data_IF_359687904276
#
_entry.id   IF_359687904276
#
_cell.length_a   1.000
_cell.length_b   1.000
_cell.length_c   1.000
_cell.angle_alpha   90.00
_cell.angle_beta   90.00
_cell.angle_gamma   90.00
#
_symmetry.space_group_name_H-M   'P 1'
#
loop_
_entity.id
_entity.type
_entity.pdbx_description
1 polymer ?
#
# COMPACT_ATOMS: atom_id res chain seq x y z
N UNK A 1 -27.28 -11.13 14.06
CA UNK A 1 -25.92 -11.81 15.05
C UNK A 1 -26.24 -12.70 15.35
N UNK A 2 -27.48 -13.17 15.99
CA UNK A 2 -27.96 -14.61 16.89
C UNK A 2 -28.18 -15.45 16.09
N UNK A 3 -28.80 -15.33 14.92
CA UNK A 3 -28.93 -16.10 13.48
C UNK A 3 -27.44 -16.36 12.68
N UNK A 4 -26.61 -16.15 12.92
CA UNK A 4 -24.82 -16.69 12.69
C UNK A 4 -24.38 -17.33 13.95
N UNK A 5 -24.52 -17.02 14.72
CA UNK A 5 -24.39 -17.97 16.41
C UNK A 5 -25.38 -19.40 15.79
N UNK A 6 -26.16 -19.55 15.66
CA UNK A 6 -27.30 -20.49 15.29
C UNK A 6 -26.88 -21.01 14.12
N UNK A 7 -26.28 -20.77 13.19
CA UNK A 7 -25.33 -21.21 12.02
C UNK A 7 -24.29 -22.24 12.66
N UNK A 8 -23.43 -21.42 13.48
CA UNK A 8 -22.59 -21.46 13.55
C UNK A 8 -22.74 -23.09 14.52
N UNK A 9 -23.62 -23.46 15.76
CA UNK A 9 -24.20 -24.25 16.40
C UNK A 9 -24.23 -25.50 15.52
N UNK A 10 -24.56 -25.38 14.50
CA UNK A 10 -25.28 -26.39 13.18
C UNK A 10 -23.65 -27.46 12.81
N UNK A 11 -23.00 -26.26 12.32
CA UNK A 11 -21.98 -26.20 11.94
C UNK A 11 -20.80 -27.10 12.86
N UNK A 12 -20.60 -26.85 14.41
CA UNK A 12 -19.53 -27.29 15.07
C UNK A 12 -19.94 -28.71 15.49
N UNK A 13 -21.45 -29.51 15.65
CA UNK A 13 -21.73 -30.67 15.97
C UNK A 13 -21.30 -31.23 15.01
N UNK A 14 -21.19 -30.86 13.15
CA UNK A 14 -20.99 -31.78 12.32
C UNK A 14 -19.39 -31.81 12.26
N UNK A 15 -18.27 -30.74 12.85
CA UNK A 15 -17.05 -30.64 13.24
C UNK A 15 -16.68 -31.44 13.80
N UNK A 16 -17.06 -31.26 14.88
CA UNK A 16 -16.21 -31.95 16.18
C UNK A 16 -16.66 -33.28 16.20
N UNK A 17 -17.39 -34.27 15.24
CA UNK A 17 -17.06 -35.72 14.41
C UNK A 17 -15.80 -35.95 14.28
N UNK A 18 -15.38 -35.11 13.39
CA UNK A 18 -13.82 -35.11 13.13
C UNK A 18 -12.78 -34.66 13.41
N UNK A 19 -12.85 -33.79 14.73
CA UNK A 19 -11.94 -33.54 15.36
C UNK A 19 -11.53 -34.34 16.63
N UNK A 20 -10.18 -34.05 17.03
CA UNK A 20 -9.42 -35.02 18.25
C UNK A 20 -9.90 -34.69 19.75
N UNK A 21 -10.38 -35.89 20.35
CA UNK A 21 -11.79 -35.73 21.39
C UNK A 21 -10.87 -34.77 22.68
N UNK A 22 -10.02 -34.39 22.29
CA UNK A 22 -9.50 -33.48 23.48
C UNK A 22 -9.20 -32.47 23.22
N UNK A 23 -9.27 -31.66 21.65
CA UNK A 23 -9.51 -30.39 21.26
C UNK A 23 -10.73 -30.06 20.44
N UNK A 24 -11.61 -30.42 21.50
CA UNK A 24 -12.99 -29.96 19.99
C UNK A 24 -13.37 -28.30 20.23
N UNK A 25 -14.12 -28.13 18.92
CA UNK A 25 -14.33 -26.49 19.27
C UNK A 25 -15.41 -25.62 20.49
N UNK A 26 -15.51 -24.57 20.34
CA UNK A 26 -15.70 -24.22 21.23
C UNK A 26 -17.47 -24.07 21.10
N UNK A 27 -18.39 -24.57 21.87
CA UNK A 27 -19.78 -24.54 21.78
C UNK A 27 -20.27 -23.09 21.27
N UNK A 28 -21.52 -23.57 20.96
CA UNK A 28 -22.03 -21.42 20.54
C UNK A 28 -22.73 -20.85 21.66
N UNK A 29 -22.91 -21.52 22.72
CA UNK A 29 -23.30 -20.97 24.09
C UNK A 29 -22.54 -19.81 24.44
N UNK A 30 -21.03 -20.39 24.08
CA UNK A 30 -20.04 -19.45 24.58
C UNK A 30 -20.04 -18.18 24.22
N UNK A 31 -20.64 -17.82 23.04
CA UNK A 31 -20.49 -16.67 21.89
C UNK A 31 -21.86 -16.21 22.21
N UNK A 32 -22.86 -16.75 22.58
CA UNK A 32 -24.27 -15.52 22.92
C UNK A 32 -24.26 -14.71 23.97
N UNK A 33 -23.30 -15.57 24.96
CA UNK A 33 -22.85 -15.23 26.24
C UNK A 33 -22.20 -13.58 26.14
N UNK A 34 -21.47 -13.49 25.09
CA UNK A 34 -20.66 -12.46 24.13
C UNK A 34 -21.10 -11.47 23.46
N UNK A 35 -22.85 -11.76 23.37
CA UNK A 35 -23.31 -10.87 22.00
C UNK A 35 -24.38 -10.00 23.20
N UNK A 36 -23.74 -9.03 23.89
CA UNK A 36 -24.49 -8.03 23.86
C UNK A 36 -25.30 -7.00 23.48
N UNK A 37 -26.51 -6.24 23.63
CA UNK A 37 -27.37 -5.53 23.28
C UNK A 37 -26.75 -4.06 23.77
N UNK A 38 -25.58 -3.34 23.22
CA UNK A 38 -25.45 -2.46 23.42
C UNK A 38 -26.29 -0.93 22.75
N UNK A 39 -26.45 -0.11 23.27
CA UNK A 39 -26.96 0.93 22.54
C UNK A 39 -26.64 1.14 21.37
N UNK A 40 -27.18 1.92 20.34
CA UNK A 40 -26.79 1.99 18.94
C UNK A 40 -25.35 3.05 19.02
N UNK A 41 -24.38 2.99 19.33
CA UNK A 41 -23.68 4.07 19.03
C UNK A 41 -23.38 3.63 17.30
N UNK A 42 -22.96 4.38 17.04
CA UNK A 42 -22.17 4.76 15.69
C UNK A 42 -20.96 3.87 15.89
N UNK A 43 -20.87 3.24 14.37
CA UNK A 43 -20.02 2.87 13.83
C UNK A 43 -18.32 3.27 14.29
N UNK A 44 -18.44 4.33 13.98
CA UNK A 44 -17.11 4.75 14.66
C UNK A 44 -16.95 4.91 15.84
N UNK A 45 -17.72 5.46 16.94
CA UNK A 45 -17.39 4.88 17.95
C UNK A 45 -17.45 3.78 18.58
N UNK A 46 -17.58 2.52 17.98
CA UNK A 46 -17.42 1.12 18.74
C UNK A 46 -15.46 1.09 17.88
N UNK A 47 -15.29 1.06 16.42
CA UNK A 47 -14.10 1.28 15.90
C UNK A 47 -12.98 2.04 17.05
N UNK A 48 -13.61 3.26 17.56
CA UNK A 48 -12.68 3.91 18.62
C UNK A 48 -12.08 3.39 19.73
N UNK A 49 -13.41 2.73 20.56
CA UNK A 49 -13.87 1.92 21.58
C UNK A 49 -13.13 0.77 21.82
N UNK A 50 -13.18 0.30 20.28
CA UNK A 50 -11.92 -1.20 20.14
C UNK A 50 -10.76 -0.88 20.00
N UNK A 51 -10.31 0.37 18.90
CA UNK A 51 -8.86 0.48 18.77
C UNK A 51 -8.33 1.14 20.42
N UNK A 52 -9.20 1.58 21.09
CA UNK A 52 -8.62 2.30 22.73
C UNK A 52 -8.79 1.30 23.70
N UNK A 53 -9.44 0.16 23.53
CA UNK A 53 -9.10 -0.89 24.48
C UNK A 53 -8.13 -2.49 23.95
N UNK A 54 -7.53 -1.92 22.48
CA UNK A 54 -6.63 -2.67 22.14
C UNK A 54 -5.11 -1.84 22.15
N UNK A 55 -5.49 -0.64 22.12
CA UNK A 55 -4.15 0.56 22.53
C UNK A 55 -3.71 0.67 24.16
N UNK A 56 -4.26 0.04 24.63
CA UNK A 56 -3.64 -0.97 26.31
C UNK A 56 -2.92 -1.33 26.83
N UNK A 57 -2.12 -1.23 25.49
CA UNK A 57 -0.62 -1.82 25.71
C UNK A 57 0.31 -0.53 26.26
N UNK A 58 0.43 -0.68 27.36
CA UNK A 58 1.59 0.17 27.88
C UNK A 58 2.85 0.91 27.02
N UNK A 59 2.96 1.58 26.45
CA UNK A 59 4.26 2.12 25.97
C UNK A 59 5.72 1.64 26.60
N UNK A 60 6.21 0.34 26.37
CA UNK A 60 7.64 0.00 26.73
C UNK A 60 8.47 1.00 26.28
N UNK A 61 9.25 2.25 27.33
CA UNK A 61 10.55 2.98 26.79
C UNK A 61 11.68 2.18 25.97
N UNK A 62 11.80 2.54 24.76
CA UNK A 62 12.83 1.26 24.19
C UNK A 62 14.09 2.13 25.07
N UNK A 63 14.42 0.69 25.63
CA UNK A 63 16.03 0.85 26.37
C UNK A 63 16.84 -0.13 25.68
N UNK A 64 17.61 -0.14 25.36
CA UNK A 64 18.52 -0.77 23.94
C UNK A 64 18.66 -1.75 25.02
N UNK A 65 18.54 -3.25 24.90
CA UNK A 65 19.26 -4.27 24.96
C UNK A 65 19.00 -5.87 23.90
N UNK A 66 19.31 -5.88 23.69
CA UNK A 66 19.27 -7.46 22.76
C UNK A 66 18.20 -8.38 22.93
N UNK A 67 17.32 -8.90 22.17
CA UNK A 67 17.16 -10.71 21.89
C UNK A 67 16.23 -10.96 20.58
N UNK A 68 16.20 -11.50 19.44
CA UNK A 68 16.13 -12.37 18.69
C UNK A 68 14.45 -12.27 18.30
N UNK A 69 14.42 -12.02 16.95
CA UNK A 69 13.16 -12.24 15.96
C UNK A 69 12.98 -13.52 16.16
N UNK A 70 11.29 -14.62 16.47
CA UNK A 70 11.40 -15.25 15.63
C UNK A 70 10.30 -15.38 14.62
N UNK A 71 10.43 -15.45 13.44
CA UNK A 71 9.78 -14.83 12.07
C UNK A 71 8.88 -16.74 11.58
N UNK A 72 7.69 -16.38 12.02
CA UNK A 72 6.98 -17.88 11.22
C UNK A 72 7.47 -18.03 10.07
N UNK A 73 7.77 -19.43 9.35
CA UNK A 73 8.15 -20.21 8.20
C UNK A 73 7.19 -19.87 7.11
N UNK A 74 7.76 -19.88 6.34
CA UNK A 74 7.46 -20.93 5.36
C UNK A 74 8.28 -21.12 4.10
N UNK A 75 8.65 -22.02 3.83
CA UNK A 75 9.68 -22.92 2.87
C UNK A 75 10.82 -22.20 2.70
N UNK A 76 12.20 -23.08 2.99
CA UNK A 76 13.37 -22.84 2.48
C UNK A 76 13.61 -24.03 1.86
N UNK A 77 13.54 -24.46 0.62
CA UNK A 77 15.04 -25.23 -0.46
C UNK A 77 16.00 -24.62 0.14
N UNK A 78 17.13 -24.70 0.55
CA UNK A 78 18.64 -24.84 1.39
C UNK A 78 19.19 -24.72 -0.68
N UNK A 79 20.12 -24.20 -0.76
CA UNK A 79 20.39 -23.52 -2.15
C UNK A 79 22.55 -23.11 -0.92
N UNK A 80 23.23 -24.39 -1.39
CA UNK A 80 24.52 -24.05 -1.07
C UNK A 80 25.50 -23.29 -1.82
N UNK A 81 25.57 -22.00 -1.75
CA UNK A 81 26.15 -21.23 -2.19
C UNK A 81 27.83 -20.67 -2.13
N UNK A 82 28.63 -21.13 -3.08
CA UNK A 82 30.00 -20.61 -2.33
C UNK A 82 30.51 -19.22 -2.28
N UNK A 83 30.40 -18.57 -0.89
CA UNK A 83 30.56 -17.09 -0.87
C UNK A 83 31.63 -16.98 -0.68
N UNK A 84 32.47 -15.73 -1.42
CA UNK A 84 33.78 -14.65 -0.98
C UNK A 84 33.56 -14.17 0.08
N UNK A 85 34.78 -14.07 0.40
CA UNK A 85 35.43 -13.64 2.29
C UNK A 85 34.53 -12.39 1.98
N UNK A 86 34.29 -11.39 1.14
CA UNK A 86 33.95 -9.99 1.30
C UNK A 86 32.20 -10.24 1.51
N UNK A 87 31.57 -11.54 0.60
CA UNK A 87 30.16 -11.63 0.89
C UNK A 87 29.62 -12.09 2.34
N UNK A 88 30.50 -12.44 3.06
CA UNK A 88 30.39 -13.14 4.22
C UNK A 88 29.74 -12.53 5.62
N UNK A 89 30.15 -11.25 5.60
CA UNK A 89 29.34 -9.90 6.69
C UNK A 89 28.10 -9.76 6.12
N UNK A 90 27.52 -9.65 4.84
CA UNK A 90 26.86 -9.25 4.49
C UNK A 90 25.45 -10.24 4.53
N UNK A 91 25.47 -11.56 4.21
CA UNK A 91 25.10 -12.58 4.30
C UNK A 91 24.41 -12.93 5.63
N UNK A 92 25.33 -12.52 6.80
CA UNK A 92 25.28 -12.44 8.49
C UNK A 92 23.72 -11.64 8.58
N UNK A 93 23.16 -10.77 7.67
CA UNK A 93 22.82 -10.06 8.24
C UNK A 93 21.09 -9.82 7.28
N UNK A 94 20.90 -10.87 6.39
CA UNK A 94 19.98 -10.87 5.53
C UNK A 94 18.68 -11.74 5.92
N UNK A 95 17.57 -11.12 6.17
CA UNK A 95 16.70 -11.78 6.39
C UNK A 95 15.55 -11.70 5.17
N UNK A 96 15.24 -12.45 3.95
CA UNK A 96 14.17 -12.72 2.84
C UNK A 96 13.08 -12.61 3.41
N UNK A 97 12.51 -11.57 3.29
CA UNK A 97 10.52 -11.29 2.85
C UNK A 97 10.82 -12.11 1.20
N UNK A 98 9.53 -13.01 1.06
CA UNK A 98 9.31 -13.69 -0.32
C UNK A 98 8.10 -12.86 -0.71
N UNK A 99 8.36 -12.52 -2.07
CA UNK A 99 7.92 -12.17 -3.56
C UNK A 99 8.23 -11.25 -4.62
N UNK A 100 8.59 -9.76 -4.10
CA UNK A 100 9.20 -9.04 -5.39
C UNK A 100 10.74 -8.89 -4.44
N UNK A 101 11.26 -9.43 -3.06
CA UNK A 101 12.91 -9.07 -2.95
C UNK A 101 13.32 -10.60 -3.63
N UNK A 102 12.65 -11.55 -4.52
CA UNK A 102 13.62 -12.15 -5.22
C UNK A 102 14.46 -11.45 -6.36
N UNK A 103 13.73 -11.16 -6.84
CA UNK A 103 14.26 -10.54 -8.14
C UNK A 103 15.98 -9.98 -7.63
N UNK A 104 15.79 -8.65 -6.64
CA UNK A 104 16.81 -8.24 -6.52
C UNK A 104 17.99 -9.17 -5.78
N UNK A 105 17.35 -9.85 -5.04
CA UNK A 105 18.28 -11.04 -4.54
C UNK A 105 19.08 -11.92 -5.59
N UNK A 106 18.64 -11.83 -6.29
CA UNK A 106 19.71 -13.12 -7.45
C UNK A 106 20.90 -11.18 -7.91
N UNK A 107 20.79 -10.56 -8.15
CA UNK A 107 22.05 -9.59 -8.24
C UNK A 107 22.71 -9.54 -7.23
N UNK A 108 22.21 -8.83 -6.00
CA UNK A 108 22.84 -9.19 -5.06
C UNK A 108 23.69 -10.58 -4.08
N UNK A 109 23.29 -11.29 -4.80
CA UNK A 109 24.07 -12.79 -4.83
C UNK A 109 25.59 -12.59 -5.83
N UNK A 110 25.27 -12.37 -6.73
CA UNK A 110 26.22 -12.22 -7.97
C UNK A 110 27.20 -11.13 -7.60
N UNK A 111 26.68 -9.52 -7.20
CA UNK A 111 27.41 -8.58 -6.25
C UNK A 111 28.45 -9.42 -5.51
N UNK A 112 27.71 -10.26 -4.25
CA UNK A 112 29.05 -10.17 -3.49
C UNK A 112 30.11 -11.90 -3.89
N UNK A 113 29.40 -12.76 -4.71
CA UNK A 113 30.39 -13.36 -5.67
C UNK A 113 31.46 -13.31 -6.26
N UNK A 114 31.28 -11.55 -7.15
CA UNK A 114 31.99 -11.27 -8.01
C UNK A 114 33.22 -10.23 -7.46
N UNK A 115 34.21 -10.36 -8.19
CA UNK A 115 35.32 -8.96 -7.83
C UNK A 115 35.57 -7.84 -8.41
N UNK A 116 34.81 -8.59 -9.78
CA UNK A 116 34.51 -6.88 -10.71
C UNK A 116 32.99 -6.70 -10.52
N UNK A 117 33.31 -4.93 -10.93
CA UNK A 117 31.65 -4.47 -10.44
C UNK A 117 30.96 -4.24 -12.00
N UNK A 118 31.75 -4.59 -12.97
CA UNK A 118 31.11 -4.08 -14.66
C UNK A 118 31.03 -5.56 -14.86
N UNK A 119 30.90 -6.72 -14.65
CA UNK A 119 30.95 -7.81 -14.31
C UNK A 119 29.04 -8.23 -13.74
N UNK A 120 28.99 -7.50 -13.07
CA UNK A 120 27.39 -7.46 -12.23
C UNK A 120 26.38 -6.55 -12.61
N UNK A 121 24.86 -6.73 -13.34
CA UNK A 121 24.13 -5.53 -13.64
C UNK A 121 23.76 -4.66 -12.34
N UNK A 122 23.82 -3.34 -12.69
CA UNK A 122 23.67 -2.63 -11.22
C UNK A 122 21.57 -1.99 -11.89
N UNK A 123 21.42 -1.80 -10.84
CA UNK A 123 19.62 -1.47 -10.75
C UNK A 123 19.86 0.04 -10.97
N UNK A 124 18.68 0.67 -12.25
CA UNK A 124 18.76 2.09 -13.11
C UNK A 124 18.55 3.04 -12.35
N UNK A 125 19.04 4.03 -12.18
CA UNK A 125 19.15 5.16 -11.54
C UNK A 125 17.75 6.55 -11.82
N UNK A 126 16.90 6.55 -10.80
CA UNK A 126 15.74 6.79 -11.51
C UNK A 126 15.39 8.27 -11.19
N UNK A 127 15.07 9.40 -12.14
CA UNK A 127 15.24 11.18 -12.00
C UNK A 127 13.53 11.23 -12.19
N UNK A 128 12.74 12.11 -10.98
CA UNK A 128 11.63 12.84 -11.47
C UNK A 128 11.71 13.74 -11.23
N UNK A 129 11.61 14.75 -12.59
CA UNK A 129 11.07 16.03 -12.75
C UNK A 129 13.27 16.53 -12.15
N UNK A 130 13.22 17.29 -11.24
CA UNK A 130 14.44 17.78 -10.41
C UNK A 130 14.87 16.97 -9.23
N UNK A 131 14.28 16.06 -8.99
CA UNK A 131 14.62 15.59 -7.64
C UNK A 131 15.22 14.15 -8.19
N UNK A 132 16.47 14.16 -7.59
CA UNK A 132 17.27 12.72 -7.98
C UNK A 132 17.54 11.75 -6.63
N UNK A 133 17.83 10.74 -7.09
CA UNK A 133 18.10 9.90 -5.48
C UNK A 133 16.83 9.17 -5.05
N UNK A 134 17.02 8.46 -4.13
CA UNK A 134 16.01 7.20 -3.98
C UNK A 134 15.10 8.17 -3.34
N UNK A 135 15.01 8.82 -2.58
CA UNK A 135 14.14 10.26 -2.04
C UNK A 135 12.51 10.00 -2.78
N UNK A 136 11.41 9.77 -2.16
CA UNK A 136 10.51 10.53 -3.11
C UNK A 136 10.44 11.76 -3.74
N UNK A 137 9.97 12.20 -5.04
CA UNK A 137 9.47 12.96 -5.62
C UNK A 137 8.72 13.89 -5.19
N UNK A 138 8.53 15.19 -4.28
CA UNK A 138 7.69 16.02 -3.68
C UNK A 138 7.20 16.67 -4.72
N UNK A 139 5.53 17.03 -4.85
CA UNK A 139 5.28 18.18 -5.92
C UNK A 139 3.74 18.19 -5.48
N UNK A 140 3.50 19.42 -5.87
CA UNK A 140 2.48 20.18 -5.03
C UNK A 140 1.69 20.98 -6.43
N UNK A 141 0.36 20.33 -6.20
CA UNK A 141 -0.65 21.11 -7.52
C UNK A 141 -1.20 21.39 -7.51
N UNK A 142 -2.38 21.92 -8.14
CA UNK A 142 -3.50 22.75 -8.01
C UNK A 142 -4.72 21.53 -8.26
N UNK A 143 -5.93 20.92 -7.71
CA UNK A 143 -6.82 19.91 -7.96
C UNK A 143 -7.36 20.19 -9.08
N UNK A 144 -7.73 19.23 -10.22
CA UNK A 144 -8.30 19.37 -11.45
C UNK A 144 -7.08 19.56 -12.30
N UNK A 145 -6.07 20.16 -12.38
CA UNK A 145 -4.74 20.51 -12.99
C UNK A 145 -4.33 19.49 -13.60
N UNK A 146 -3.27 19.59 -14.61
CA UNK A 146 -2.71 18.66 -15.31
C UNK A 146 -0.94 18.85 -15.15
N UNK A 147 -0.54 18.31 -14.34
CA UNK A 147 1.50 18.16 -14.77
C UNK A 147 2.06 17.36 -15.25
N UNK A 148 3.20 17.72 -15.82
CA UNK A 148 3.65 16.69 -16.75
C UNK A 148 4.86 16.21 -15.82
N UNK A 149 4.95 14.53 -15.61
CA UNK A 149 6.30 14.44 -14.81
C UNK A 149 7.33 13.60 -15.94
N UNK A 150 8.44 14.18 -15.76
CA UNK A 150 9.59 13.88 -16.74
C UNK A 150 10.29 12.79 -15.99
N UNK A 151 10.81 11.78 -16.66
CA UNK A 151 12.11 10.66 -16.12
C UNK A 151 13.20 10.65 -16.69
N UNK A 152 13.17 11.55 -17.85
CA UNK A 152 14.47 11.63 -19.12
C UNK A 152 15.46 11.61 -18.40
N UNK A 153 16.13 12.34 -17.19
CA UNK A 153 17.29 12.20 -16.66
C UNK A 153 17.62 11.09 -16.28
N UNK A 154 16.40 9.68 -16.23
CA UNK A 154 16.65 8.35 -15.95
C UNK A 154 17.88 7.38 -16.92
N UNK A 155 18.71 7.16 -15.69
CA UNK A 155 19.58 5.97 -16.72
C UNK A 155 20.42 5.15 -15.90
N UNK A 156 21.22 4.18 -17.04
CA UNK A 156 21.20 2.84 -16.48
C UNK A 156 23.30 3.57 -16.25
N UNK A 157 23.49 2.75 -15.26
CA UNK A 157 25.10 2.76 -15.49
C UNK A 157 25.81 1.47 -15.79
N UNK A 158 25.32 0.90 -16.80
CA UNK A 158 25.96 -0.31 -17.87
C UNK A 158 25.53 -0.17 -19.40
N UNK A 159 24.59 0.79 -19.01
CA UNK A 159 24.35 1.39 -20.31
C UNK A 159 22.77 0.49 -20.88
N UNK A 160 22.91 -0.17 -20.10
CA UNK A 160 21.44 -0.96 -20.97
C UNK A 160 19.92 -0.42 -20.98
N UNK A 161 18.86 -1.10 -22.22
CA UNK A 161 17.90 -0.19 -22.43
C UNK A 161 16.71 -0.34 -21.24
N UNK A 162 16.06 0.22 -20.92
CA UNK A 162 15.01 0.92 -19.75
C UNK A 162 13.72 0.86 -20.30
N UNK A 163 12.81 0.40 -19.54
CA UNK A 163 11.69 0.42 -19.59
C UNK A 163 10.39 1.05 -18.55
N UNK A 164 9.98 1.89 -18.86
CA UNK A 164 9.25 3.16 -18.16
C UNK A 164 7.84 2.75 -18.07
N UNK A 165 7.06 2.56 -16.43
CA UNK A 165 5.92 2.11 -16.17
C UNK A 165 5.28 3.06 -15.17
N UNK A 166 4.16 4.29 -15.19
CA UNK A 166 3.50 4.83 -14.26
C UNK A 166 2.09 4.11 -14.05
N UNK A 167 2.01 3.98 -12.40
CA UNK A 167 0.78 3.51 -12.36
C UNK A 167 0.57 4.45 -10.97
N UNK A 168 -0.62 4.74 -10.72
CA UNK A 168 -1.25 4.87 -9.64
C UNK A 168 -1.51 3.94 -8.04
N UNK A 169 -0.62 4.47 -6.99
CA UNK A 169 -0.76 3.38 -5.58
C UNK A 169 -1.88 3.79 -5.00
N UNK A 170 -3.31 3.84 -5.14
CA UNK A 170 -4.08 4.39 -4.24
C UNK A 170 -4.42 3.78 -2.44
N UNK A 171 -3.78 2.66 -2.36
CA UNK A 171 -3.86 2.29 -1.51
C UNK A 171 -2.92 2.84 -0.11
N UNK A 172 -2.20 3.94 -0.48
CA UNK A 172 -1.17 4.54 0.21
C UNK A 172 -1.95 5.85 0.23
N UNK A 173 -3.26 6.19 -0.68
CA UNK A 173 -3.93 7.12 -0.47
C UNK A 173 -4.98 7.28 0.36
N UNK A 174 -5.38 6.39 0.28
CA UNK A 174 -6.70 5.81 1.36
C UNK A 174 -6.55 6.28 2.85
N UNK A 175 -7.33 6.62 3.29
CA UNK A 175 -7.48 7.07 5.24
C UNK A 175 -8.40 5.99 5.24
N UNK A 176 -8.98 4.95 4.68
CA UNK A 176 -9.81 3.64 4.70
C UNK A 176 -9.69 2.76 4.01
N UNK A 177 -10.48 1.64 4.59
CA UNK A 177 -10.49 0.38 3.85
C UNK A 177 -11.42 0.79 2.47
N UNK A 178 -12.11 1.63 2.04
CA UNK A 178 -12.99 1.71 1.20
C UNK A 178 -12.26 2.52 0.07
N UNK A 179 -11.33 2.06 -0.43
CA UNK A 179 -10.13 2.48 -1.49
C UNK A 179 -10.84 3.38 -2.84
N UNK A 180 -11.72 2.48 -3.54
CA UNK A 180 -11.88 2.80 -4.66
C UNK A 180 -13.24 4.09 -4.69
N UNK A 181 -13.91 4.12 -3.60
CA UNK A 181 -14.70 5.04 -3.14
C UNK A 181 -14.20 6.31 -3.20
N UNK A 182 -12.93 6.23 -2.50
CA UNK A 182 -12.46 7.73 -1.67
C UNK A 182 -11.54 8.15 -2.73
N UNK A 183 -10.78 7.07 -3.32
CA UNK A 183 -9.59 7.63 -3.74
C UNK A 183 -9.94 7.40 -5.71
N UNK A 184 -9.62 8.68 -6.60
CA UNK A 184 -10.28 9.14 -7.67
C UNK A 184 -8.90 8.40 -8.62
N UNK A 185 -9.08 7.86 -9.62
CA UNK A 185 -8.48 7.65 -10.41
C UNK A 185 -7.18 9.11 -11.55
N UNK A 186 -6.46 9.03 -11.37
CA UNK A 186 -5.25 10.09 -12.21
C UNK A 186 -5.33 9.49 -13.14
N UNK A 187 -5.66 10.69 -13.94
CA UNK A 187 -5.44 10.24 -15.51
C UNK A 187 -3.96 10.48 -15.92
N UNK A 188 -3.54 9.46 -16.42
CA UNK A 188 -2.37 9.26 -17.03
C UNK A 188 -2.18 9.13 -18.31
N UNK A 189 -1.26 10.26 -19.44
CA UNK A 189 -1.39 10.11 -20.59
C UNK A 189 0.40 10.11 -20.89
N UNK A 190 0.57 8.80 -21.37
CA UNK A 190 1.94 9.27 -22.45
C UNK A 190 2.23 10.31 -23.09
N UNK A 191 3.19 11.02 -23.37
CA UNK A 191 3.66 11.90 -23.87
C UNK A 191 4.38 11.63 -25.13
N UNK A 192 5.48 10.75 -24.73
CA UNK A 192 5.85 10.09 -25.76
C UNK A 192 5.93 8.61 -25.49
N UNK A 193 7.19 7.63 -26.98
CA UNK A 193 6.30 6.26 -26.83
C UNK A 193 6.75 5.85 -25.64
N UNK A 194 8.07 5.87 -25.00
CA UNK A 194 9.07 5.21 -24.31
C UNK A 194 8.05 5.50 -23.05
N UNK A 195 7.63 6.18 -22.63
CA UNK A 195 6.62 6.25 -21.59
C UNK A 195 7.37 7.26 -20.27
N UNK A 196 8.76 7.84 -20.66
CA UNK A 196 9.28 8.63 -19.87
C UNK A 196 8.54 9.72 -19.41
N UNK A 197 8.24 10.18 -20.18
CA UNK A 197 7.05 12.07 -19.61
C UNK A 197 6.09 11.26 -19.90
N UNK A 198 5.05 11.52 -18.51
CA UNK A 198 3.81 11.21 -18.67
C UNK A 198 3.19 12.58 -18.10
N UNK A 199 1.82 13.09 -18.75
CA UNK A 199 1.00 14.19 -18.62
C UNK A 199 0.07 13.22 -17.52
N UNK A 200 0.14 13.97 -15.83
CA UNK A 200 -1.35 13.21 -15.19
C UNK A 200 -2.25 14.58 -14.91
N UNK A 201 -3.49 14.55 -14.98
CA UNK A 201 -4.39 15.34 -14.61
C UNK A 201 -4.96 14.69 -13.36
N UNK A 202 -4.99 15.41 -12.25
CA UNK A 202 -5.49 15.27 -11.14
C UNK A 202 -7.49 15.47 -11.15
N UNK A 203 -7.72 15.28 -9.97
CA UNK A 203 -9.37 15.38 -9.81
C UNK A 203 -9.18 16.15 -9.18
N UNK A 204 -10.81 16.70 -9.67
CA UNK A 204 -11.17 17.99 -9.33
C UNK A 204 -11.14 18.19 -7.58
N UNK A 205 -11.65 19.89 -7.41
CA UNK A 205 -11.14 19.69 -6.04
C UNK A 205 -12.16 19.25 -4.94
N UNK A 206 -13.49 19.07 -5.99
CA UNK A 206 -14.57 18.28 -4.67
C UNK A 206 -14.58 17.16 -4.73
N UNK A 207 -13.59 16.23 -5.66
CA UNK A 207 -13.25 14.88 -5.22
C UNK A 207 -11.97 14.80 -4.44
N UNK A 208 -10.81 15.22 -4.48
CA UNK A 208 -9.56 15.25 -3.85
C UNK A 208 -9.18 16.14 -2.78
N UNK A 209 -9.94 17.41 -3.26
CA UNK A 209 -9.59 18.61 -1.43
C UNK A 209 -10.40 18.52 -0.96
N UNK A 210 -11.49 17.76 -0.54
CA UNK A 210 -12.51 17.69 0.33
C UNK A 210 -12.39 17.01 1.86
N UNK A 211 -12.89 16.90 2.84
CA UNK A 211 -13.06 15.73 3.72
C UNK A 211 -14.07 15.02 3.45
N UNK A 212 -13.93 13.44 3.70
CA UNK A 212 -15.03 12.36 3.04
C UNK A 212 -16.39 12.84 3.44
N UNK A 213 -17.18 12.99 4.81
CA UNK A 213 -17.88 13.24 5.48
C UNK A 213 -19.03 14.27 5.67
N UNK A 214 -17.87 15.48 5.96
CA UNK A 214 -18.57 16.35 6.07
C UNK A 214 -18.45 17.40 4.90
N UNK A 215 -17.75 17.29 3.69
CA UNK A 215 -17.37 17.20 2.31
C UNK A 215 -17.04 18.66 2.46
N UNK A 216 -16.03 19.04 3.80
CA UNK A 216 -15.95 20.38 3.84
C UNK A 216 -14.28 20.59 2.94
N UNK A 217 -14.40 21.77 1.94
CA UNK A 217 -13.56 22.15 1.18
C UNK A 217 -11.93 22.16 1.89
N UNK A 218 -10.87 21.31 2.00
CA UNK A 218 -9.45 21.74 2.31
C UNK A 218 -8.40 22.19 1.77
N UNK A 219 -7.66 23.49 2.00
CA UNK A 219 -7.02 24.02 1.42
C UNK A 219 -5.60 22.92 0.37
N UNK A 220 -5.50 22.08 1.69
CA UNK A 220 -4.42 21.32 1.64
C UNK A 220 -5.46 19.69 1.21
N UNK A 221 -5.83 19.21 0.11
CA UNK A 221 -5.79 17.88 0.11
C UNK A 221 -5.52 16.38 0.31
N UNK A 222 -5.79 15.66 -0.37
CA UNK A 222 -5.09 13.81 -0.15
C UNK A 222 -4.26 14.20 -0.99
N UNK A 223 -2.40 13.67 -0.32
CA UNK A 223 -1.79 13.17 -1.15
C UNK A 223 -1.81 11.82 -2.33
N UNK A 224 -1.64 12.30 -2.87
CA UNK A 224 -1.70 11.44 -4.17
C UNK A 224 -0.24 10.62 -4.64
N UNK A 225 -0.49 9.16 -4.62
CA UNK A 225 1.14 8.63 -4.62
C UNK A 225 0.62 7.79 -6.36
N UNK A 226 1.48 8.22 -7.19
CA UNK A 226 2.23 8.14 -8.26
C UNK A 226 3.02 7.00 -8.21
N UNK A 227 3.64 6.30 -8.66
CA UNK A 227 4.89 5.08 -9.12
C UNK A 227 5.05 4.98 -10.12
N UNK A 228 6.31 5.26 -10.73
CA UNK A 228 7.28 5.05 -11.36
C UNK A 228 8.12 3.78 -11.15
N UNK A 229 8.11 2.72 -12.03
CA UNK A 229 8.99 1.46 -12.04
C UNK A 229 9.42 1.32 -13.36
N UNK A 230 11.08 1.46 -13.03
CA UNK A 230 11.82 1.01 -13.96
C UNK A 230 12.81 0.03 -14.28
N UNK A 231 12.48 -0.38 -15.26
CA UNK A 231 13.40 -2.04 -15.18
C UNK A 231 14.26 -2.04 -16.30
N UNK A 232 15.59 -2.49 -16.18
CA UNK A 232 16.62 -2.70 -17.15
C UNK A 232 16.11 -3.63 -17.84
N UNK A 233 17.42 -4.53 -18.88
CA UNK A 233 17.03 -5.41 -19.39
C UNK A 233 18.70 -6.39 -18.92
N UNK A 234 19.14 -6.33 -18.68
CA UNK A 234 20.51 -6.59 -17.65
C UNK A 234 20.04 -7.83 -17.03
N UNK A 235 20.62 -8.95 -16.53
CA UNK A 235 21.07 -10.14 -16.41
C UNK A 235 21.60 -10.96 -14.71
N UNK A 236 20.65 -11.04 -13.77
CA UNK A 236 18.95 -10.63 -13.94
C UNK A 236 18.38 -9.10 -14.22
N UNK A 237 17.42 -9.20 -14.70
CA UNK A 237 16.88 -7.76 -15.03
C UNK A 237 16.47 -6.93 -13.69
N UNK A 238 16.97 -5.54 -13.26
CA UNK A 238 16.50 -4.97 -12.20
C UNK A 238 15.51 -3.81 -12.30
N UNK A 239 14.50 -3.75 -11.39
CA UNK A 239 13.69 -3.00 -11.00
C UNK A 239 13.91 -1.72 -9.99
N UNK A 240 14.08 -0.73 -10.33
CA UNK A 240 13.48 0.28 -9.38
C UNK A 240 12.36 1.12 -9.13
N UNK A 241 12.17 1.57 -7.93
CA UNK A 241 10.65 2.22 -8.30
C UNK A 241 10.77 3.21 -7.38
N UNK A 242 10.79 4.34 -8.06
CA UNK A 242 10.39 5.51 -7.29
C UNK A 242 9.28 6.52 -7.25
N UNK A 243 8.76 6.91 -6.33
CA UNK A 243 7.40 7.35 -5.62
C UNK A 243 7.29 9.09 -6.20
N UNK A 244 6.21 9.46 -6.65
CA UNK A 244 5.70 10.78 -6.36
C UNK A 244 4.27 11.14 -5.88
N UNK A 245 5.06 12.16 -4.89
CA UNK A 245 4.02 12.25 -4.06
C UNK A 245 3.44 13.77 -4.31
N UNK A 246 1.97 13.47 -4.94
CA UNK A 246 1.35 14.69 -5.59
C UNK A 246 0.55 15.40 -4.74
N UNK A 247 0.92 16.34 -3.95
CA UNK A 247 0.00 17.21 -2.60
C UNK A 247 -1.11 18.10 -3.28
N UNK A 248 -2.38 17.66 -3.48
CA UNK A 248 -3.20 18.27 -4.13
C UNK A 248 -3.87 19.52 -3.30
N UNK A 249 -4.09 20.80 -3.88
CA UNK A 249 -4.37 22.01 -3.44
C UNK A 249 -5.40 22.68 -4.11
N UNK A 250 -6.04 22.93 -3.47
CA UNK A 250 -7.50 24.30 -4.04
C UNK A 250 -7.43 25.46 -3.07
N UNK A 251 -6.85 26.11 -3.56
CA UNK A 251 -6.61 27.78 -3.16
C UNK A 251 -7.98 28.44 -3.19
N UNK A 252 -8.47 28.46 -3.62
CA UNK A 252 -10.06 28.72 -3.97
C UNK A 252 -11.32 28.23 -2.62
N UNK A 253 -10.73 27.53 -2.21
CA UNK A 253 -11.63 26.17 -1.32
C UNK A 253 -12.87 25.84 -2.18
N UNK A 254 -12.74 25.30 -3.13
CA UNK A 254 -14.07 25.11 -4.00
C UNK A 254 -14.63 23.97 -3.44
N UNK A 255 -15.62 24.14 -2.61
CA UNK A 255 -16.48 22.90 -1.84
C UNK A 255 -17.30 22.08 -3.13
N UNK A 256 -17.82 20.59 -2.66
CA UNK A 256 -17.93 19.44 -3.85
C UNK A 256 -19.30 19.48 -3.39
N UNK A 257 -20.01 19.75 -2.24
CA UNK A 257 -20.95 19.62 -1.54
C UNK A 257 -22.05 20.63 -1.72
N UNK A 258 -23.43 20.59 -1.49
CA UNK A 258 -24.03 21.84 -0.74
C UNK A 258 -24.60 21.56 0.65
N UNK A 259 -24.14 19.93 1.41
CA UNK A 259 -24.85 19.60 3.14
C UNK A 259 -23.93 18.78 3.17
N UNK A 260 -23.38 18.80 4.91
CA UNK A 260 -22.14 17.83 4.98
C UNK A 260 -23.02 16.11 5.24
N UNK A 261 -22.50 15.64 5.05
CA UNK A 261 -22.89 14.31 5.80
C UNK A 261 -23.13 13.86 6.69
N UNK A 262 -23.88 13.49 7.63
CA UNK A 262 -23.61 12.92 9.01
C UNK A 262 -23.34 11.29 9.81
N UNK A 263 -23.78 10.78 8.43
CA UNK A 263 -23.07 9.60 8.52
C UNK A 263 -22.12 8.80 7.38
N UNK A 264 -21.70 7.62 7.34
CA UNK A 264 -21.07 6.42 6.51
C UNK A 264 -22.57 6.39 4.88
N UNK A 265 -23.41 5.75 5.52
CA UNK A 265 -24.55 5.46 4.93
C UNK A 265 -25.42 6.19 3.90
N UNK A 266 -25.38 7.91 4.72
CA UNK A 266 -25.87 8.93 3.94
C UNK A 266 -25.27 9.21 2.65
N UNK A 267 -23.91 9.29 3.01
CA UNK A 267 -22.84 9.52 2.11
C UNK A 267 -22.42 8.52 1.32
N UNK A 268 -23.42 7.19 1.18
CA UNK A 268 -23.15 6.53 0.06
C UNK A 268 -24.21 6.46 -0.86
N UNK A 269 -25.46 6.95 -0.13
CA UNK A 269 -26.63 7.13 -1.20
C UNK A 269 -26.41 8.33 -2.20
N UNK A 270 -25.56 9.01 -1.22
CA UNK A 270 -24.82 10.85 -2.32
C UNK A 270 -23.85 10.36 -3.38
N UNK A 271 -23.57 9.05 -3.31
CA UNK A 271 -22.53 8.91 -4.26
C UNK A 271 -23.38 7.78 -5.42
N UNK A 272 -24.47 7.48 -5.00
CA UNK A 272 -25.49 6.85 -6.07
C UNK A 272 -25.88 7.43 -7.30
N UNK A 273 -25.14 8.52 -7.81
CA UNK A 273 -25.68 9.13 -9.19
C UNK A 273 -24.94 8.02 -10.17
N UNK A 274 -24.52 7.08 -9.71
CA UNK A 274 -24.43 6.03 -10.91
C UNK A 274 -25.71 4.72 -11.28
N UNK A 275 -25.82 4.56 -12.75
CA UNK A 275 -27.25 4.40 -13.29
C UNK A 275 -27.23 2.99 -12.73
N UNK A 276 -28.60 2.37 -12.25
CA UNK A 276 -28.34 1.04 -11.91
C UNK A 276 -28.23 0.25 -13.29
N UNK A 277 -27.56 -0.82 -12.88
CA UNK A 277 -27.69 -1.23 -14.62
C UNK A 277 -29.22 -1.86 -14.61
N UNK A 278 -29.84 -1.47 -15.60
CA UNK A 278 -30.87 -2.39 -16.08
C UNK A 278 -30.79 -3.76 -16.14
N UNK A 279 -31.58 -4.71 -15.82
CA UNK A 279 -32.00 -5.86 -15.78
C UNK A 279 -32.75 -6.57 -16.90
#
# INVERSE_FOLDING_TARGET
MLNIVDAYTGAVDNLDKHVHIDQPYQPADCFRELVRSEPTVSVQAFIYLALKRILQVETPTLTETTRKCRCMEWKATGLDIPISPRGAHLVSRLCVYATLDQDDSAAWIQWTAEEDFDRTNQAPVVSIVDSVGPAPAEISAEAGSTIALDADRTYDTDGDELTFKWWQYKDCTASQCWVGAEVKELQIKPVDRECKVVEVTLPSPEKCCCEMLSRQAVAKGQLLHLILEVTDNGSPALTTYRRALIQATNLELISGAKEAVESVGDSMEAFEGVEKPVV
#
